data_IF_126351121887
#
_entry.id   IF_126351121887
#
_cell.length_a   1.000
_cell.length_b   1.000
_cell.length_c   1.000
_cell.angle_alpha   90.00
_cell.angle_beta   90.00
_cell.angle_gamma   90.00
#
_symmetry.space_group_name_H-M   'P 1'
#
loop_
_entity.id
_entity.type
_entity.pdbx_description
1 polymer ?
#
# COMPACT_ATOMS: atom_id res chain seq x y z
N UNK A 1 13.23 -9.41 -13.06
CA UNK A 1 12.26 -8.51 -13.77
C UNK A 1 12.00 -7.57 -12.97
N UNK A 2 11.74 -5.89 -13.51
CA UNK A 2 11.90 -4.79 -13.07
C UNK A 2 10.58 -3.64 -14.05
N UNK A 3 9.99 -3.11 -12.81
CA UNK A 3 8.58 -2.17 -13.10
C UNK A 3 9.88 -0.79 -13.25
N UNK A 4 8.87 -0.11 -14.17
CA UNK A 4 9.02 0.89 -13.88
C UNK A 4 8.42 1.76 -12.39
N UNK A 5 9.21 2.60 -11.72
CA UNK A 5 8.52 3.30 -10.44
C UNK A 5 7.64 4.28 -10.77
N UNK A 6 6.45 3.98 -10.01
CA UNK A 6 5.35 4.77 -9.79
C UNK A 6 5.57 6.15 -9.17
N UNK A 7 5.49 7.65 -10.05
CA UNK A 7 4.93 8.42 -9.53
C UNK A 7 4.18 8.70 -8.33
N UNK A 8 4.62 9.32 -6.78
CA UNK A 8 3.76 9.95 -5.90
C UNK A 8 3.10 11.02 -6.40
N UNK A 9 1.80 10.45 -7.06
CA UNK A 9 0.92 11.39 -7.71
C UNK A 9 -0.45 11.25 -7.85
N UNK A 10 -1.59 11.90 -6.89
CA UNK A 10 -2.76 11.37 -7.00
C UNK A 10 -3.39 11.48 -8.30
N UNK A 11 -3.04 12.23 -9.36
CA UNK A 11 -3.61 12.03 -10.69
C UNK A 11 -3.27 10.94 -11.49
N UNK A 12 -1.81 10.11 -11.35
CA UNK A 12 -1.86 8.73 -11.76
C UNK A 12 -2.24 7.82 -11.16
N UNK A 13 -2.20 7.87 -9.73
CA UNK A 13 -2.73 6.87 -9.31
C UNK A 13 -4.19 6.54 -9.25
N UNK A 14 -4.83 7.93 -8.86
CA UNK A 14 -6.52 7.57 -9.46
C UNK A 14 -6.44 7.29 -10.35
N UNK A 15 -6.22 7.73 -11.96
CA UNK A 15 -6.18 6.68 -12.98
C UNK A 15 -6.00 5.85 -13.00
N UNK A 16 -5.15 5.09 -12.27
CA UNK A 16 -4.87 3.60 -12.27
C UNK A 16 -5.79 2.63 -11.54
N UNK A 17 -5.92 3.33 -10.36
CA UNK A 17 -7.17 2.93 -9.60
C UNK A 17 -8.52 2.54 -10.36
N UNK A 18 -8.83 3.60 -11.18
CA UNK A 18 -10.34 3.61 -11.80
C UNK A 18 -9.88 2.88 -13.08
N UNK A 19 -9.43 2.59 -13.24
CA UNK A 19 -8.82 1.53 -14.58
C UNK A 19 -8.77 0.11 -14.14
N UNK A 20 -8.55 -0.21 -12.70
CA UNK A 20 -8.78 -1.52 -12.25
C UNK A 20 -10.01 -1.35 -11.39
N UNK A 21 -11.24 -0.81 -11.58
CA UNK A 21 -12.45 -0.86 -11.38
C UNK A 21 -12.71 -0.25 -9.79
N UNK A 22 -11.77 0.65 -8.95
CA UNK A 22 -12.23 0.90 -7.95
C UNK A 22 -13.25 2.44 -8.57
N UNK A 23 -14.00 2.11 -7.59
CA UNK A 23 -15.40 3.38 -7.45
C UNK A 23 -14.69 4.99 -7.37
N UNK A 24 -15.35 5.68 -7.97
CA UNK A 24 -15.40 7.22 -8.49
C UNK A 24 -15.58 7.83 -7.27
N UNK A 25 -16.39 7.28 -5.92
CA UNK A 25 -16.64 7.95 -4.69
C UNK A 25 -15.38 7.77 -4.05
N UNK A 26 -14.53 6.88 -4.31
CA UNK A 26 -13.23 7.10 -3.43
C UNK A 26 -11.52 7.52 -4.30
N UNK A 27 -10.94 8.47 -3.69
CA UNK A 27 -9.49 8.92 -4.40
C UNK A 27 -8.54 8.75 -3.51
N UNK A 28 -7.74 8.67 -3.97
CA UNK A 28 -6.82 9.71 -3.29
C UNK A 28 -6.17 10.83 -3.80
N UNK A 29 -5.88 11.63 -2.75
CA UNK A 29 -5.32 13.38 -2.43
C UNK A 29 -3.95 13.64 -1.75
N UNK A 30 -3.69 14.34 -1.84
CA UNK A 30 -2.40 14.79 -0.85
C UNK A 30 -2.47 15.10 0.04
N UNK A 31 -1.70 14.76 0.96
CA UNK A 31 -1.58 15.44 2.34
C UNK A 31 -0.58 16.17 2.62
N UNK A 32 -0.60 17.55 2.38
CA UNK A 32 0.55 18.41 2.76
C UNK A 32 1.61 18.62 3.53
N UNK A 33 0.76 18.43 5.19
CA UNK A 33 1.48 17.90 6.49
C UNK A 33 0.82 16.90 7.16
N UNK A 34 1.62 16.21 8.41
CA UNK A 34 1.10 15.06 9.29
C UNK A 34 1.08 15.90 10.57
N UNK A 35 1.09 17.16 10.62
CA UNK A 35 0.75 17.73 12.15
C UNK A 35 -1.25 17.57 12.20
N UNK A 36 -1.37 18.15 13.51
CA UNK A 36 -3.04 17.88 13.57
C UNK A 36 -3.66 18.76 12.95
N UNK A 37 -2.93 19.93 12.88
CA UNK A 37 -4.21 21.08 12.41
C UNK A 37 -4.33 20.92 11.30
N UNK A 38 -3.15 20.29 10.43
CA UNK A 38 -3.48 20.51 8.61
C UNK A 38 -4.01 18.83 8.67
N UNK A 39 -4.03 18.23 9.31
CA UNK A 39 -5.02 17.03 9.07
C UNK A 39 -6.71 17.20 9.18
N UNK A 40 -6.64 18.14 9.63
CA UNK A 40 -8.35 18.49 10.02
C UNK A 40 -9.08 18.90 8.77
N UNK A 41 -8.41 19.30 7.72
CA UNK A 41 -8.76 19.88 6.43
C UNK A 41 -8.98 18.85 5.20
N UNK A 42 -8.53 17.50 5.87
CA UNK A 42 -8.39 16.38 5.10
C UNK A 42 -9.84 15.74 5.10
N UNK A 43 -10.65 16.10 3.48
CA UNK A 43 -12.09 15.83 3.47
C UNK A 43 -12.55 14.15 3.76
N UNK A 44 -13.47 13.89 4.46
CA UNK A 44 -14.41 12.95 3.86
C UNK A 44 -13.56 12.07 5.28
N UNK A 45 -14.40 10.27 5.50
CA UNK A 45 -13.80 9.49 5.79
C UNK A 45 -11.91 9.05 5.22
N UNK A 46 -11.09 8.87 5.37
CA UNK A 46 -9.98 8.01 5.33
C UNK A 46 -9.91 6.95 5.55
N UNK A 47 -9.57 6.12 4.68
CA UNK A 47 -9.76 4.41 4.85
C UNK A 47 -7.87 3.85 4.86
N UNK A 48 -7.49 4.51 4.27
CA UNK A 48 -5.85 4.01 4.01
C UNK A 48 -5.17 5.56 3.65
N UNK A 49 -4.09 5.19 4.17
CA UNK A 49 -2.63 6.09 4.38
C UNK A 49 -1.81 5.53 3.25
N UNK A 50 -1.22 6.27 1.92
CA UNK A 50 0.32 5.64 1.88
C UNK A 50 1.38 6.47 1.75
N UNK A 51 2.38 6.20 1.73
CA UNK A 51 3.46 7.31 2.38
C UNK A 51 4.75 6.33 1.23
N UNK A 52 5.18 7.27 0.99
CA UNK A 52 6.85 6.99 0.42
C UNK A 52 7.65 7.96 0.98
N UNK A 53 8.61 7.54 1.10
CA UNK A 53 9.13 7.14 2.17
C UNK A 53 11.47 7.17 1.31
N UNK A 54 12.19 7.75 1.52
CA UNK A 54 14.09 7.27 1.30
C UNK A 54 14.27 5.80 1.73
N UNK A 55 14.23 4.90 1.20
CA UNK A 55 14.77 3.68 1.88
C UNK A 55 16.68 3.41 1.74
N UNK A 56 16.90 4.19 3.23
CA UNK A 56 18.89 4.05 3.07
C UNK A 56 19.13 2.84 4.12
N UNK A 57 20.54 2.43 3.94
CA UNK A 57 20.96 1.39 4.78
C UNK A 57 20.38 1.73 6.55
N UNK A 58 20.26 2.81 7.36
CA UNK A 58 19.60 3.10 8.47
C UNK A 58 18.33 2.62 9.02
N UNK A 59 17.17 2.49 7.63
CA UNK A 59 15.97 2.00 7.35
C UNK A 59 16.04 0.80 7.35
N UNK A 60 16.85 0.20 6.40
CA UNK A 60 17.09 -1.54 6.57
C UNK A 60 17.37 -2.50 7.62
N UNK A 61 18.74 -1.49 8.69
CA UNK A 61 18.63 -2.22 9.97
C UNK A 61 17.71 -2.15 10.83
N UNK A 62 16.89 -0.40 10.94
CA UNK A 62 15.45 -0.69 11.89
C UNK A 62 14.63 -1.71 11.35
N UNK A 63 14.20 -2.32 10.33
CA UNK A 63 13.48 -3.51 9.49
C UNK A 63 14.28 -4.47 10.21
N UNK A 64 15.04 -4.87 10.38
CA UNK A 64 15.83 -6.10 10.10
C UNK A 64 15.78 -6.09 12.24
N UNK A 65 16.05 -5.13 12.77
CA UNK A 65 16.18 -4.75 14.29
C UNK A 65 14.57 -4.94 14.91
N UNK A 66 13.51 -4.38 14.41
CA UNK A 66 12.05 -4.58 14.78
C UNK A 66 11.58 -6.03 14.14
N UNK A 67 12.11 -6.23 13.00
CA UNK A 67 11.83 -7.87 12.91
C UNK A 67 12.52 -9.06 13.53
N UNK A 68 13.71 -9.07 13.66
CA UNK A 68 14.29 -9.87 14.98
C UNK A 68 13.44 -9.63 16.31
N UNK A 69 13.44 -8.42 16.89
CA UNK A 69 12.26 -7.91 18.86
C UNK A 69 10.94 -8.82 18.02
N UNK A 70 9.87 -8.63 16.97
CA UNK A 70 8.61 -9.72 16.77
C UNK A 70 8.61 -10.65 16.83
N UNK A 71 9.68 -11.20 16.01
CA UNK A 71 9.84 -12.42 16.23
C UNK A 71 10.38 -13.18 17.31
N UNK A 72 10.71 -12.68 18.43
CA UNK A 72 11.29 -12.60 19.74
C UNK A 72 10.09 -12.46 20.85
N UNK A 73 9.39 -11.54 20.44
CA UNK A 73 8.30 -11.23 21.44
C UNK A 73 6.72 -11.70 20.79
N UNK A 74 6.24 -12.04 19.66
CA UNK A 74 5.05 -12.05 18.74
C UNK A 74 4.65 -10.98 18.78
N UNK A 75 3.95 -10.02 17.99
CA UNK A 75 2.80 -9.46 17.74
C UNK A 75 1.64 -10.08 17.54
N UNK A 76 0.37 -9.10 17.62
CA UNK A 76 -1.16 -9.14 17.20
C UNK A 76 -1.05 -9.02 15.71
N UNK A 77 -1.50 -9.70 14.96
CA UNK A 77 -1.87 -9.62 13.65
C UNK A 77 -3.42 -10.26 13.36
N UNK A 78 -4.18 -9.46 13.10
CA UNK A 78 -5.75 -9.98 12.43
C UNK A 78 -5.62 -11.04 11.60
N UNK A 79 -5.91 -12.16 11.48
CA UNK A 79 -6.63 -12.91 10.36
C UNK A 79 -7.18 -12.13 9.31
N UNK A 80 -7.80 -10.92 9.22
CA UNK A 80 -8.76 -10.66 8.45
C UNK A 80 -7.81 -9.40 7.52
N UNK A 81 -6.52 -9.34 7.92
CA UNK A 81 -5.48 -8.55 7.16
C UNK A 81 -5.31 -9.20 6.12
N UNK A 82 -5.15 -8.34 4.96
CA UNK A 82 -4.45 -8.70 3.30
C UNK A 82 -3.02 -8.39 3.59
N UNK A 83 -2.06 -9.17 3.94
CA UNK A 83 -0.89 -8.94 2.89
C UNK A 83 -0.27 -10.09 1.93
N UNK A 84 0.59 -9.01 1.44
CA UNK A 84 0.98 -9.76 0.12
C UNK A 84 2.43 -9.27 -0.20
N UNK A 85 3.56 -10.23 -0.89
CA UNK A 85 5.38 -10.06 -0.41
C UNK A 85 5.31 -9.38 -1.98
N UNK A 86 6.24 -8.48 -1.69
CA UNK A 86 6.97 -7.74 -2.82
C UNK A 86 8.07 -8.82 -3.75
N UNK A 87 7.26 -9.36 -5.07
CA UNK A 87 8.20 -10.25 -5.78
C UNK A 87 9.10 -9.54 -6.76
N UNK A 88 8.71 -8.56 -7.49
CA UNK A 88 8.80 -7.73 -8.57
C UNK A 88 9.71 -6.45 -7.88
N UNK A 89 10.72 -6.02 -8.50
CA UNK A 89 11.79 -4.47 -8.23
C UNK A 89 10.60 -3.48 -8.71
N UNK A 90 10.69 -2.74 -7.91
CA UNK A 90 9.68 -1.55 -8.13
C UNK A 90 8.69 -1.24 -8.17
N UNK A 91 7.83 -2.50 -7.69
CA UNK A 91 6.26 -2.73 -7.88
C UNK A 91 5.63 -2.74 -6.52
N UNK A 92 5.97 -1.54 -5.31
CA UNK A 92 5.84 -1.38 -4.34
C UNK A 92 4.49 -0.32 -4.47
N UNK A 93 4.52 0.93 -5.39
CA UNK A 93 3.57 1.14 -5.57
C UNK A 93 2.31 0.68 -5.93
N UNK A 94 2.37 -0.34 -6.84
CA UNK A 94 0.74 -1.09 -6.89
C UNK A 94 0.56 -2.29 -5.96
N UNK A 95 1.69 -2.96 -5.03
CA UNK A 95 0.99 -3.67 -3.97
C UNK A 95 0.90 -2.68 -2.82
N UNK A 96 1.49 -1.24 -2.69
CA UNK A 96 0.50 -0.83 -1.64
C UNK A 96 -0.81 -0.22 -1.93
N UNK A 97 -1.22 -0.02 -2.82
CA UNK A 97 -2.54 0.17 -3.81
C UNK A 97 -3.50 -1.14 -3.49
N UNK A 98 -2.94 -2.26 -3.78
CA UNK A 98 -3.99 -3.21 -3.54
C UNK A 98 -3.86 -3.52 -2.02
N UNK A 99 -2.85 -3.39 -1.33
CA UNK A 99 -2.96 -3.17 0.07
C UNK A 99 -4.12 -2.43 0.71
N UNK A 100 -4.07 -1.48 0.14
CA UNK A 100 -4.95 -0.21 0.66
C UNK A 100 -6.82 -0.72 0.41
N UNK A 101 -6.93 -1.30 -0.65
CA UNK A 101 -8.12 -1.54 -1.69
C UNK A 101 -8.38 -2.67 -1.05
N UNK A 102 -7.59 -4.25 -0.90
CA UNK A 102 -7.92 -5.03 -0.17
C UNK A 102 -8.30 -5.46 1.23
N UNK A 103 -7.88 -4.31 1.61
CA UNK A 103 -8.35 -4.58 3.43
C UNK A 103 -9.49 -3.19 3.76
N UNK A 104 -9.82 -2.66 2.79
CA UNK A 104 -11.12 -1.78 2.76
C UNK A 104 -12.32 -2.30 2.01
N UNK A 105 -12.51 -3.41 1.83
CA UNK A 105 -13.29 -4.15 0.54
C UNK A 105 -15.26 -3.81 1.27
N UNK A 106 -15.10 -4.03 2.76
CA UNK A 106 -16.05 -3.61 3.53
C UNK A 106 -16.66 -2.19 3.00
N UNK A 107 -16.19 -1.09 2.78
CA UNK A 107 -16.11 -0.22 2.57
C UNK A 107 -16.79 0.32 0.87
N UNK A 108 -17.37 -0.69 0.31
CA UNK A 108 -17.55 -0.72 -1.01
C UNK A 108 -16.82 0.23 -1.93
N UNK A 109 -15.57 -0.37 -2.11
CA UNK A 109 -14.54 0.53 -2.80
C UNK A 109 -14.32 0.27 -4.22
N UNK A 110 -14.92 -0.94 -4.80
CA UNK A 110 -14.72 -1.81 -5.78
C UNK A 110 -15.66 -2.30 -6.73
N UNK A 111 -15.72 -1.99 -7.81
CA UNK A 111 -16.64 -2.79 -8.70
C UNK A 111 -16.52 -4.20 -8.96
N UNK A 112 -17.62 -5.18 -9.13
CA UNK A 112 -16.98 -6.13 -10.00
C UNK A 112 -16.22 -6.40 -11.42
N UNK A 113 -14.59 -7.03 -11.22
CA UNK A 113 -14.24 -6.94 -12.15
C UNK A 113 -12.62 -7.76 -12.09
N UNK A 114 -12.21 -7.34 -12.80
CA UNK A 114 -10.25 -8.51 -12.26
C UNK A 114 -9.56 -7.89 -11.65
N UNK A 115 -9.87 -6.28 -10.55
CA UNK A 115 -9.32 -6.61 -9.52
C UNK A 115 -9.72 -7.39 -7.98
N UNK A 116 -10.75 -7.30 -8.47
CA UNK A 116 -11.85 -8.11 -7.58
C UNK A 116 -11.66 -9.87 -7.30
N UNK A 117 -11.55 -9.74 -9.04
CA UNK A 117 -11.60 -11.06 -8.92
C UNK A 117 -10.08 -11.82 -8.24
N UNK A 118 -9.08 -11.00 -9.10
CA UNK A 118 -7.56 -10.95 -7.90
C UNK A 118 -7.70 -11.00 -6.47
N UNK A 119 -8.05 -9.96 -5.91
CA UNK A 119 -8.19 -10.17 -4.34
C UNK A 119 -8.78 -11.26 -4.33
N UNK A 120 -10.18 -11.75 -4.41
CA UNK A 120 -10.93 -13.50 -4.06
C UNK A 120 -10.11 -14.39 -4.03
N UNK A 121 -9.33 -14.50 -5.34
CA UNK A 121 -8.18 -15.59 -5.65
C UNK A 121 -7.24 -15.58 -4.68
N UNK A 122 -6.51 -14.34 -4.19
CA UNK A 122 -5.70 -14.40 -3.68
C UNK A 122 -6.12 -14.28 -2.06
N UNK A 123 -7.12 -14.06 -1.21
CA UNK A 123 -7.55 -14.52 0.13
C UNK A 123 -7.25 -15.56 0.31
N UNK A 124 -6.91 -16.53 -0.44
CA UNK A 124 -6.58 -18.26 -0.25
C UNK A 124 -5.21 -18.37 -0.32
N UNK A 125 -4.87 -17.75 -0.47
CA UNK A 125 -3.32 -18.33 -0.80
C UNK A 125 -2.85 -17.24 0.98
N UNK A 126 -1.18 -17.59 0.52
CA UNK A 126 -0.48 -17.32 1.79
C UNK A 126 0.63 -15.98 0.97
N UNK A 127 1.28 -14.94 1.84
CA UNK A 127 1.47 -14.00 1.43
C UNK A 127 2.61 -13.92 0.47
N UNK A 128 3.47 -14.85 -0.01
CA UNK A 128 4.16 -15.23 -0.73
C UNK A 128 3.31 -15.84 -2.02
N UNK A 129 2.48 -16.31 -2.48
CA UNK A 129 1.43 -16.86 -3.16
C UNK A 129 0.72 -15.84 -3.77
N UNK A 130 0.48 -14.73 -2.90
CA UNK A 130 -0.12 -13.50 -3.42
C UNK A 130 0.39 -12.54 -4.43
N UNK A 131 1.56 -12.99 -3.92
CA UNK A 131 2.81 -12.05 -4.46
C UNK A 131 2.85 -12.56 -6.16
N UNK A 132 3.11 -13.89 -5.88
CA UNK A 132 2.89 -14.90 -7.37
C UNK A 132 2.04 -14.49 -7.99
N UNK A 133 0.84 -14.76 -7.64
CA UNK A 133 -0.25 -14.55 -8.40
C UNK A 133 -0.65 -13.10 -8.79
N UNK A 134 0.32 -12.10 -8.53
CA UNK A 134 0.07 -10.68 -8.92
C UNK A 134 0.73 -11.03 -9.77
N UNK A 135 2.07 -11.40 -9.61
CA UNK A 135 3.22 -11.40 -11.17
C UNK A 135 2.79 -11.88 -12.47
N UNK A 136 1.51 -12.78 -12.19
CA UNK A 136 1.01 -13.40 -13.42
C UNK A 136 -0.14 -12.59 -13.57
N UNK A 137 -0.31 -11.83 -13.27
CA UNK A 137 -1.55 -11.22 -13.45
C UNK A 137 -1.50 -10.10 -14.79
N UNK A 138 -1.77 -10.64 -15.90
CA UNK A 138 -1.65 -10.09 -17.22
C UNK A 138 -2.01 -8.32 -17.27
N UNK A 139 -3.24 -8.73 -16.44
CA UNK A 139 -4.69 -7.33 -16.81
C UNK A 139 -3.81 -6.04 -15.34
N UNK A 140 -3.38 -6.90 -14.74
CA UNK A 140 -2.71 -5.42 -13.57
C UNK A 140 -1.51 -5.21 -13.84
N UNK A 141 -0.64 -6.02 -14.80
CA UNK A 141 0.92 -5.47 -14.93
C UNK A 141 0.39 -4.49 -16.83
N UNK A 142 -0.45 -4.79 -17.02
CA UNK A 142 -0.88 -3.29 -18.73
C UNK A 142 -1.23 -2.44 -18.24
N UNK A 143 -2.21 -2.23 -16.83
CA UNK A 143 -2.84 -1.69 -16.46
C UNK A 143 -1.92 -0.35 -15.75
N UNK A 144 -0.78 -1.34 -15.02
CA UNK A 144 0.10 -0.49 -14.40
C UNK A 144 0.98 0.23 -15.47
N UNK A 145 1.63 -0.80 -16.11
CA UNK A 145 2.56 0.15 -17.63
C UNK A 145 1.68 1.52 -18.14
N UNK A 146 0.69 1.30 -18.33
CA UNK A 146 0.11 2.29 -18.96
C UNK A 146 0.25 3.20 -18.14
N UNK A 147 -0.32 3.39 -16.71
CA UNK A 147 -0.47 4.35 -16.02
C UNK A 147 0.95 4.94 -15.59
N UNK A 148 2.18 4.40 -15.03
CA UNK A 148 3.12 4.89 -14.70
C UNK A 148 3.96 5.57 -16.00
N UNK A 149 3.74 5.43 -16.77
CA UNK A 149 3.95 6.78 -17.67
C UNK A 149 3.35 7.86 -17.76
N UNK A 150 2.33 8.08 -17.14
CA UNK A 150 1.75 9.26 -16.87
C UNK A 150 2.15 10.26 -15.17
N UNK A 151 2.05 11.40 -15.58
CA UNK A 151 2.57 12.48 -14.71
C UNK A 151 3.08 13.48 -14.97
N UNK A 152 3.90 14.26 -13.95
CA UNK A 152 4.64 15.43 -14.17
C UNK A 152 5.88 15.26 -14.45
N UNK A 153 6.76 13.94 -14.26
CA UNK A 153 8.41 13.51 -14.16
C UNK A 153 7.96 12.40 -15.31
N UNK A 154 9.68 12.55 -15.86
CA UNK A 154 10.14 11.23 -16.79
C UNK A 154 10.31 10.23 -16.18
N UNK A 155 9.55 9.33 -16.55
CA UNK A 155 9.63 8.15 -15.72
C UNK A 155 11.59 7.70 -15.85
N UNK A 156 11.97 7.10 -14.60
CA UNK A 156 13.47 5.96 -14.74
C UNK A 156 13.56 5.31 -15.88
N UNK A 157 14.48 4.41 -16.09
CA UNK A 157 14.19 3.14 -16.52
C UNK A 157 14.01 2.27 -15.60
N UNK A 158 13.83 1.57 -16.15
CA UNK A 158 13.09 0.37 -15.28
C UNK A 158 14.13 -0.77 -13.80
N UNK A 159 15.35 -0.58 -14.21
CA UNK A 159 16.77 -0.77 -13.62
C UNK A 159 17.61 0.20 -13.32
N UNK A 160 17.04 1.49 -13.33
CA UNK A 160 17.65 2.45 -12.18
C UNK A 160 17.67 2.38 -10.55
N UNK A 161 18.78 2.24 -9.74
CA UNK A 161 18.79 2.49 -8.69
C UNK A 161 17.37 3.28 -8.34
N UNK A 162 16.38 3.02 -7.32
CA UNK A 162 15.75 3.74 -6.68
C UNK A 162 15.77 3.33 -4.84
N UNK A 163 15.53 4.66 -5.01
CA UNK A 163 16.24 4.40 -3.31
C UNK A 163 14.83 5.19 -2.00
N UNK A 164 13.38 4.84 -2.73
CA UNK A 164 12.21 5.70 -2.65
C UNK A 164 11.43 3.94 -2.60
N UNK A 165 10.20 3.91 -1.37
CA UNK A 165 9.26 2.60 -1.28
C UNK A 165 8.09 3.34 -0.65
N UNK A 166 7.46 2.56 -1.57
CA UNK A 166 6.06 2.76 -1.04
C UNK A 166 5.65 1.82 -0.17
N UNK A 167 4.58 2.21 0.72
CA UNK A 167 3.57 1.01 1.95
C UNK A 167 2.52 2.16 2.12
N UNK A 168 1.77 0.78 2.94
CA UNK A 168 0.27 1.02 2.71
C UNK A 168 0.29 1.18 4.59
N UNK A 169 -0.93 2.39 4.93
CA UNK A 169 -1.32 1.99 6.03
C UNK A 169 -2.70 1.86 6.53
N UNK A 170 -3.11 1.23 7.09
CA UNK A 170 -4.67 0.65 6.94
C UNK A 170 -5.22 0.47 8.58
N UNK A 171 -6.59 0.65 8.44
CA UNK A 171 -7.24 0.24 10.17
C UNK A 171 -7.70 -1.25 9.47
N UNK A 172 -7.62 -2.13 10.26
CA UNK A 172 -8.22 -3.64 10.45
C UNK A 172 -8.44 -4.36 11.73
N UNK A 173 -9.65 -4.43 12.23
CA UNK A 173 -9.95 -4.58 13.71
C UNK A 173 -9.48 -4.27 14.57
N UNK A 174 -9.76 -3.06 14.71
CA UNK A 174 -9.73 -1.91 15.36
C UNK A 174 -8.22 -1.53 15.77
N UNK A 175 -7.21 -2.28 15.11
CA UNK A 175 -5.82 -1.92 14.97
C UNK A 175 -5.06 -0.78 13.24
N UNK A 176 -4.16 -0.27 13.20
CA UNK A 176 -3.12 0.12 12.54
C UNK A 176 -2.21 -0.77 12.20
N UNK A 177 -2.26 -0.96 10.72
CA UNK A 177 -1.05 -1.89 10.22
C UNK A 177 -0.43 -1.41 9.22
N UNK A 178 1.11 -1.39 9.31
CA UNK A 178 2.04 -1.08 8.06
C UNK A 178 2.22 -2.07 7.24
N UNK A 179 1.53 -2.42 6.41
CA UNK A 179 1.74 -2.84 4.98
C UNK A 179 2.71 -2.98 3.97
N UNK A 180 4.02 -3.17 4.12
CA UNK A 180 4.81 -3.40 3.01
C UNK A 180 5.58 -5.15 2.99
N UNK A 181 5.28 -5.09 1.74
CA UNK A 181 5.79 -6.11 0.84
C UNK A 181 6.70 -6.56 0.91
N UNK A 182 7.77 -5.72 1.25
CA UNK A 182 9.45 -6.07 1.35
C UNK A 182 9.44 -6.78 3.10
N UNK A 183 8.42 -6.36 3.93
CA UNK A 183 8.75 -7.10 5.36
C UNK A 183 8.55 -8.48 5.09
N UNK A 184 8.57 -9.68 6.60
CA UNK A 184 8.55 -10.64 6.33
C UNK A 184 6.52 -10.73 6.91
N UNK A 185 6.03 -9.65 7.62
CA UNK A 185 4.55 -9.93 7.81
C UNK A 185 4.50 -8.56 8.26
N UNK A 186 3.32 -8.26 8.10
CA UNK A 186 2.44 -6.37 8.66
C UNK A 186 2.89 -6.44 10.08
N UNK A 187 3.28 -5.49 10.02
CA UNK A 187 3.58 -4.31 11.33
C UNK A 187 2.60 -3.68 12.15
N UNK A 188 2.07 -3.83 13.24
CA UNK A 188 0.95 -3.78 14.06
C UNK A 188 1.09 -2.59 14.64
N UNK A 189 0.70 -1.14 14.44
CA UNK A 189 1.25 0.04 15.33
C UNK A 189 0.06 0.30 16.60
N UNK A 190 -0.47 -0.73 16.55
CA UNK A 190 -1.42 -0.14 18.13
C UNK A 190 -3.07 -0.58 17.84
N UNK A 191 -3.70 -0.11 18.64
CA UNK A 191 -5.27 0.26 18.66
C UNK A 191 -5.26 1.22 17.96
N UNK A 192 -6.31 1.36 17.29
CA UNK A 192 -7.04 2.95 16.45
C UNK A 192 -8.39 2.12 16.52
N UNK A 193 -9.39 3.29 15.85
CA UNK A 193 -10.66 3.56 15.57
C UNK A 193 -10.51 4.16 14.53
N UNK A 194 -11.90 4.15 13.99
CA UNK A 194 -12.07 4.73 12.39
C UNK A 194 -12.20 6.27 12.11
N UNK A 195 -12.30 6.89 13.69
CA UNK A 195 -12.32 8.01 13.73
C UNK A 195 -10.78 8.57 13.33
N UNK A 196 -9.48 8.44 14.77
CA UNK A 196 -8.51 8.03 14.91
C UNK A 196 -8.05 7.70 13.77
N UNK A 197 -8.06 7.04 12.60
CA UNK A 197 -7.24 6.36 11.89
C UNK A 197 -6.35 7.17 11.42
N UNK A 198 -6.83 8.47 10.81
CA UNK A 198 -5.66 8.88 9.96
C UNK A 198 -4.75 9.63 10.85
N UNK A 199 -4.98 10.05 12.10
CA UNK A 199 -3.80 11.13 12.72
C UNK A 199 -3.09 9.64 13.78
N UNK A 200 -3.52 8.58 13.63
CA UNK A 200 -2.73 7.35 14.32
C UNK A 200 -1.71 7.48 13.27
N UNK A 201 -2.59 7.29 11.78
CA UNK A 201 -1.37 6.38 10.48
C UNK A 201 -0.22 7.83 10.55
N UNK A 202 -0.67 8.66 10.12
CA UNK A 202 0.45 10.07 10.10
C UNK A 202 1.29 9.83 11.52
N UNK A 203 0.93 9.25 12.88
CA UNK A 203 2.20 9.01 13.76
C UNK A 203 3.07 8.22 13.85
N UNK A 204 2.55 7.22 12.35
CA UNK A 204 3.69 6.46 11.65
C UNK A 204 3.65 6.59 11.36
N UNK A 205 4.17 7.76 10.63
CA UNK A 205 4.73 8.45 8.97
C UNK A 205 5.82 9.16 10.10
N UNK A 206 6.01 9.67 10.99
CA UNK A 206 6.36 11.08 11.93
C UNK A 206 8.10 10.10 12.38
#
# INVERSE_FOLDING_TARGET
MAWVPMESNPDVVNNLIYKTGVKQTWKFIDIFSLDEESLRFVEGPVIALIMLFPCGPEYENEVKANTALIKERGQHVSNNVFFMKQNILNSCGAIALIHCIANNLDKDVLNDGELKNFIEAAKRLDPAGKGDLFVKSKVMNEVYSDSVNEGQTRPPPADSPVNYHFVAIVHVDEHVYELDGRKEFPINHGPSDFEHFLSNAAAVCR
#
